data_IF_926955897989
#
_entry.id   IF_926955897989
#
_cell.length_a   1.000
_cell.length_b   1.000
_cell.length_c   1.000
_cell.angle_alpha   90.00
_cell.angle_beta   90.00
_cell.angle_gamma   90.00
#
_symmetry.space_group_name_H-M   'P 1'
#
loop_
_entity.id
_entity.type
_entity.pdbx_description
1 polymer ?
#
# COMPACT_ATOMS: atom_id res chain seq x y z
N UNK A 1 19.09 14.54 -8.44
CA UNK A 1 18.50 13.82 -6.86
C UNK A 1 17.61 14.91 -6.58
N UNK A 2 16.36 14.90 -6.48
CA UNK A 2 15.27 15.50 -5.91
C UNK A 2 15.99 15.82 -4.58
N UNK A 3 15.94 17.06 -4.21
CA UNK A 3 16.71 17.51 -3.45
C UNK A 3 16.39 17.15 -1.86
N UNK A 4 15.29 16.71 -1.83
CA UNK A 4 14.35 15.88 -0.19
C UNK A 4 14.35 14.51 -0.28
N UNK A 5 15.22 13.63 -0.90
CA UNK A 5 15.24 12.71 -0.64
C UNK A 5 15.69 11.75 0.13
N UNK A 6 16.68 12.46 0.77
CA UNK A 6 17.45 12.02 2.07
C UNK A 6 16.43 12.43 3.17
N UNK A 7 16.04 12.96 3.37
CA UNK A 7 14.95 13.62 4.70
C UNK A 7 13.80 13.05 4.65
N UNK A 8 13.38 12.67 3.52
CA UNK A 8 12.07 11.70 2.87
C UNK A 8 12.37 10.60 3.74
N UNK A 9 13.66 9.88 3.54
CA UNK A 9 14.13 8.30 3.68
C UNK A 9 14.75 8.56 5.48
N UNK A 10 14.94 9.65 6.10
CA UNK A 10 15.08 9.48 7.54
C UNK A 10 13.65 9.23 7.94
N UNK A 11 12.88 10.17 7.63
CA UNK A 11 11.70 10.38 8.52
C UNK A 11 10.70 9.28 8.09
N UNK A 12 10.59 8.35 7.07
CA UNK A 12 10.19 7.29 6.82
C UNK A 12 10.43 6.55 7.85
N UNK A 13 11.77 5.92 7.94
CA UNK A 13 12.26 5.00 8.93
C UNK A 13 12.59 5.02 9.59
N UNK A 14 12.24 6.95 10.54
CA UNK A 14 11.68 6.77 11.42
C UNK A 14 10.35 6.27 11.93
N UNK A 15 9.17 6.53 10.81
CA UNK A 15 8.34 6.33 11.41
C UNK A 15 7.84 4.51 10.63
N UNK A 16 8.24 4.11 9.92
CA UNK A 16 8.23 2.61 9.76
C UNK A 16 8.74 1.57 11.13
N UNK A 17 9.33 2.41 12.66
CA UNK A 17 9.81 1.77 13.44
C UNK A 17 8.69 2.05 14.49
N UNK A 18 7.73 3.35 14.25
CA UNK A 18 6.74 3.30 15.09
C UNK A 18 5.07 2.40 14.42
N UNK A 19 5.40 2.55 13.40
CA UNK A 19 4.22 2.30 12.54
C UNK A 19 4.18 0.57 11.39
N UNK A 20 4.87 -0.16 11.79
CA UNK A 20 5.68 -1.10 10.67
C UNK A 20 4.55 -1.56 9.65
N UNK A 21 2.72 -1.82 10.14
CA UNK A 21 1.91 -2.24 9.76
C UNK A 21 0.82 -1.57 8.97
N UNK A 22 1.52 -0.17 9.00
CA UNK A 22 0.18 0.70 9.01
C UNK A 22 0.63 0.99 7.25
N UNK A 23 -0.46 0.45 6.47
CA UNK A 23 -1.10 -0.04 5.30
C UNK A 23 -0.19 1.73 4.01
N UNK A 24 -1.39 2.73 4.92
CA UNK A 24 -1.05 3.77 4.03
C UNK A 24 0.46 4.25 4.16
N UNK A 25 0.93 4.38 5.30
CA UNK A 25 3.01 4.64 4.96
C UNK A 25 3.86 3.69 4.33
N UNK A 26 3.28 2.62 4.34
CA UNK A 26 4.15 1.35 3.30
C UNK A 26 3.74 2.14 1.93
N UNK A 27 2.70 2.39 1.28
CA UNK A 27 1.91 3.16 0.19
C UNK A 27 2.84 3.95 0.18
N UNK A 28 3.40 4.82 1.03
CA UNK A 28 3.90 6.15 0.33
C UNK A 28 5.00 5.86 0.36
N UNK A 29 5.83 5.30 0.64
CA UNK A 29 7.34 4.22 0.72
C UNK A 29 7.47 4.38 -0.73
N UNK A 30 6.50 2.99 -1.29
CA UNK A 30 6.38 2.36 -2.57
C UNK A 30 6.20 3.32 -3.47
N UNK A 31 5.41 4.79 -3.57
CA UNK A 31 5.09 5.59 -4.06
C UNK A 31 6.79 6.21 -4.79
N UNK A 32 7.62 6.80 -3.25
CA UNK A 32 8.45 7.13 -3.45
C UNK A 32 9.54 6.26 -3.87
N UNK A 33 9.61 4.93 -3.93
CA UNK A 33 10.48 4.40 -4.48
C UNK A 33 10.01 3.94 -5.85
N UNK A 34 9.34 3.80 -6.62
CA UNK A 34 8.47 3.85 -7.72
C UNK A 34 8.85 4.87 -8.27
N UNK A 35 9.69 5.20 -8.56
CA UNK A 35 9.84 6.70 -9.64
C UNK A 35 10.57 6.23 -10.88
N UNK A 36 9.81 6.73 -11.80
CA UNK A 36 9.82 6.44 -13.49
C UNK A 36 11.47 6.40 -13.63
N UNK A 37 12.57 7.83 -13.65
CA UNK A 37 13.91 7.50 -13.71
C UNK A 37 14.35 6.76 -13.18
N UNK A 38 13.89 5.80 -12.26
CA UNK A 38 15.03 5.37 -11.19
C UNK A 38 14.12 3.74 -11.17
N UNK A 39 13.18 3.70 -11.88
CA UNK A 39 12.76 2.16 -11.34
C UNK A 39 13.12 1.19 -11.36
N UNK A 40 14.15 0.90 -13.12
CA UNK A 40 14.92 -0.15 -13.19
C UNK A 40 16.49 -0.17 -11.93
N UNK A 41 16.04 0.89 -11.02
CA UNK A 41 17.00 1.26 -10.31
C UNK A 41 17.08 0.02 -8.46
N UNK A 42 15.90 0.46 -8.43
CA UNK A 42 14.79 0.17 -7.60
C UNK A 42 14.27 -1.34 -7.34
N UNK A 43 14.15 -1.70 -8.92
CA UNK A 43 13.39 -2.85 -8.75
C UNK A 43 13.09 -3.97 -7.26
N UNK A 44 14.24 -4.35 -6.85
CA UNK A 44 14.14 -5.21 -5.34
C UNK A 44 13.40 -4.10 -4.44
N UNK A 45 13.59 -3.24 -4.25
CA UNK A 45 13.05 -2.40 -3.06
C UNK A 45 11.53 -2.01 -3.49
N UNK A 46 11.02 -2.13 -4.68
CA UNK A 46 9.61 -1.71 -5.20
C UNK A 46 9.11 -3.24 -5.01
N UNK A 47 9.76 -4.18 -4.98
CA UNK A 47 8.66 -5.83 -5.14
C UNK A 47 8.96 -5.76 -3.29
N UNK A 48 9.84 -5.38 -2.51
CA UNK A 48 10.12 -5.92 -1.19
C UNK A 48 8.48 -4.85 -0.44
N UNK A 49 8.81 -4.15 -1.22
CA UNK A 49 7.33 -3.21 -0.39
C UNK A 49 6.27 -3.72 -0.86
N UNK A 50 5.94 -3.61 -1.81
CA UNK A 50 4.88 -4.57 -2.70
C UNK A 50 4.22 -5.88 -1.61
N UNK A 51 5.60 -6.73 -1.46
CA UNK A 51 5.40 -7.53 -1.11
C UNK A 51 4.69 -7.47 0.69
N UNK A 52 5.32 -6.14 1.32
CA UNK A 52 5.14 -6.26 2.35
C UNK A 52 4.03 -5.63 2.65
N UNK A 53 3.46 -5.10 1.84
CA UNK A 53 2.15 -4.56 1.93
C UNK A 53 1.30 -5.40 1.37
N UNK A 54 1.08 -6.49 0.49
CA UNK A 54 0.28 -7.94 -0.08
C UNK A 54 -0.22 -8.21 1.47
N UNK A 55 1.29 -8.83 2.16
CA UNK A 55 1.33 -9.46 3.37
C UNK A 55 0.43 -8.64 5.16
N UNK A 56 0.14 -7.26 4.89
CA UNK A 56 -1.10 -6.75 5.37
C UNK A 56 -2.33 -6.82 5.10
N UNK A 57 -2.76 -6.84 3.85
CA UNK A 57 -4.00 -7.31 3.46
C UNK A 57 -4.44 -8.19 3.16
N UNK A 58 -5.61 -8.76 3.86
CA UNK A 58 -5.96 -10.29 3.46
C UNK A 58 -7.00 -10.14 2.17
N UNK A 59 -6.87 -10.97 1.35
CA UNK A 59 -7.97 -11.15 -0.03
C UNK A 59 -8.92 -12.20 0.49
N UNK A 60 -8.29 -12.83 1.02
CA UNK A 60 -9.88 -13.76 1.79
C UNK A 60 -10.85 -12.79 2.38
N UNK A 61 -10.45 -11.92 3.67
CA UNK A 61 -11.43 -11.17 4.24
C UNK A 61 -11.76 -9.86 3.51
N UNK A 62 -11.00 -9.81 2.17
CA UNK A 62 -11.48 -8.82 0.92
C UNK A 62 -12.82 -9.36 0.27
N UNK A 63 -12.49 -10.62 -0.05
CA UNK A 63 -12.98 -11.35 -0.83
C UNK A 63 -14.46 -11.64 0.00
N UNK A 64 -14.61 -12.08 1.19
CA UNK A 64 -15.55 -12.32 2.29
C UNK A 64 -16.47 -11.39 2.74
N UNK A 65 -15.97 -9.92 2.59
CA UNK A 65 -16.85 -8.79 2.62
C UNK A 65 -17.29 -8.44 1.46
N UNK A 66 -17.07 -8.34 0.43
CA UNK A 66 -17.20 -7.38 -1.03
C UNK A 66 -17.93 -9.22 -1.40
N UNK A 67 -18.29 -10.27 -0.81
CA UNK A 67 -19.36 -11.04 -1.52
C UNK A 67 -20.70 -11.33 -0.64
N UNK A 68 -20.54 -10.38 0.36
CA UNK A 68 -21.94 -9.95 0.87
C UNK A 68 -22.48 -8.82 0.84
N UNK A 69 -23.90 -8.49 1.13
CA UNK A 69 -24.27 -6.78 1.26
C UNK A 69 -23.97 -6.87 2.44
N UNK A 70 -23.86 -5.28 2.60
CA UNK A 70 -23.75 -4.60 3.97
C UNK A 70 -25.32 -3.37 4.21
N UNK A 71 -25.41 -3.50 5.34
CA UNK A 71 -26.17 -2.53 5.90
C UNK A 71 -25.97 -1.35 5.43
N UNK A 72 -26.49 -0.49 4.92
CA UNK A 72 -26.67 1.21 4.39
C UNK A 72 -27.05 2.06 4.91
N UNK A 73 -27.91 1.48 6.34
CA UNK A 73 -28.24 2.43 6.99
C UNK A 73 -27.88 2.72 8.42
N UNK A 74 -26.91 1.54 8.82
CA UNK A 74 -25.96 1.27 10.09
C UNK A 74 -24.66 2.12 9.60
N UNK A 75 -24.42 3.57 10.07
CA UNK A 75 -23.03 3.60 10.37
C UNK A 75 -21.65 2.92 10.17
N UNK A 76 -22.06 2.03 10.95
CA UNK A 76 -20.70 1.40 11.50
C UNK A 76 -20.39 -0.04 10.10
N UNK A 77 -21.19 -0.55 9.73
CA UNK A 77 -21.26 -1.14 8.62
C UNK A 77 -20.23 -0.13 7.53
N UNK A 78 -21.40 1.37 7.11
CA UNK A 78 -20.65 2.01 6.22
C UNK A 78 -19.57 1.99 6.07
N UNK A 79 -18.93 2.25 7.79
CA UNK A 79 -17.49 2.98 7.81
C UNK A 79 -16.83 1.30 7.41
N UNK A 80 -17.07 0.49 8.17
CA UNK A 80 -16.27 -0.50 7.91
C UNK A 80 -15.89 -1.07 6.55
N UNK A 81 -16.97 -0.73 5.69
CA UNK A 81 -17.22 -0.97 4.18
C UNK A 81 -16.09 0.07 3.52
N UNK A 82 -15.54 0.94 3.94
CA UNK A 82 -15.24 2.05 3.31
C UNK A 82 -13.74 1.91 3.64
N UNK A 83 -13.87 1.31 4.74
CA UNK A 83 -12.23 0.71 5.10
C UNK A 83 -11.71 -0.42 4.44
N UNK A 84 -12.21 -1.11 4.04
CA UNK A 84 -12.26 -2.55 3.03
C UNK A 84 -12.35 -2.13 1.46
N UNK A 85 -12.77 -0.60 1.14
CA UNK A 85 -12.32 -0.29 -0.22
C UNK A 85 -11.32 0.39 -0.51
N UNK A 86 -11.00 0.90 0.77
CA UNK A 86 -9.73 1.66 0.69
C UNK A 86 -8.21 0.23 1.02
N UNK A 87 -8.58 -0.76 1.14
CA UNK A 87 -7.58 -1.91 1.31
C UNK A 87 -7.85 -2.51 0.11
N UNK A 88 -8.65 -2.92 -0.29
CA UNK A 88 -9.13 -3.14 -1.98
C UNK A 88 -8.00 -2.16 -2.59
N UNK A 89 -8.23 -0.97 -2.90
CA UNK A 89 -7.25 0.17 -3.53
C UNK A 89 -5.42 -0.04 -3.58
N UNK A 90 -5.20 -0.21 -2.11
CA UNK A 90 -4.20 -0.46 -1.79
C UNK A 90 -3.16 -1.60 -2.29
N UNK A 91 -4.42 -2.87 -2.17
CA UNK A 91 -3.72 -4.11 -2.73
C UNK A 91 -3.94 -3.89 -4.81
N UNK A 92 -4.66 -3.60 -5.12
CA UNK A 92 -4.89 -3.37 -6.47
C UNK A 92 -3.16 -2.27 -7.18
N UNK A 93 -3.23 -1.08 -6.24
CA UNK A 93 -2.44 0.12 -7.02
C UNK A 93 -1.13 -1.20 -6.32
N UNK A 94 -0.49 -1.95 -5.33
CA UNK A 94 0.57 -2.27 -5.43
C UNK A 94 1.08 -3.13 -5.90
N UNK A 95 -0.40 -4.62 -6.45
CA UNK A 95 -0.15 -5.12 -7.88
C UNK A 95 0.13 -4.16 -9.09
N UNK A 96 -0.57 -3.62 -9.24
CA UNK A 96 -0.52 -2.86 -10.68
C UNK A 96 1.22 -1.97 -10.60
N UNK A 97 1.85 -1.79 -9.35
CA UNK A 97 3.12 -1.00 -9.43
C UNK A 97 4.13 -2.45 -9.53
N UNK A 98 3.89 -3.77 -8.80
CA UNK A 98 4.96 -4.89 -9.17
C UNK A 98 4.58 -5.54 -10.95
N UNK A 99 3.65 -5.22 -11.08
CA UNK A 99 3.63 -5.57 -12.79
C UNK A 99 4.45 -4.74 -13.55
N UNK A 100 4.37 -3.35 -13.38
CA UNK A 100 4.76 -2.46 -13.82
C UNK A 100 6.76 -2.62 -13.62
N UNK A 101 7.08 -3.53 -12.18
CA UNK A 101 8.31 -3.40 -12.27
C UNK A 101 9.39 -4.32 -12.88
N UNK A 102 8.42 -5.30 -13.20
CA UNK A 102 8.71 -6.64 -13.95
C UNK A 102 8.54 -6.64 -15.44
N UNK A 103 7.83 -5.58 -15.69
CA UNK A 103 7.52 -5.78 -17.39
C UNK A 103 8.46 -4.60 -17.96
#
# INVERSE_FOLDING_TARGET
IEKDAPKFEELYSELRKEYADHVPLLMTGLKFYDHKARRLDNLDTITGAVDEIVTQISEATLAAHFGTDYDEDDPKSCKERKDMEEKKKYLVEALARKAHAVA
#
